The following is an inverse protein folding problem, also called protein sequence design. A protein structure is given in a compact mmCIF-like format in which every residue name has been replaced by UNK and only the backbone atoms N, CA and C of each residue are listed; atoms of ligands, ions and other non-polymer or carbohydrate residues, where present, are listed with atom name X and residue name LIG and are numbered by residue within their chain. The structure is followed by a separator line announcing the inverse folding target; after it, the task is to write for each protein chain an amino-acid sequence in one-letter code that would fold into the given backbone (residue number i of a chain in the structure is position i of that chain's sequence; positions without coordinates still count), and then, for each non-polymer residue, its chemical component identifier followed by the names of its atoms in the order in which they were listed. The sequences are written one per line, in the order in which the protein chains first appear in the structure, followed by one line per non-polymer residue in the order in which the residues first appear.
data_IF_615887459140
#
_entry.id   IF_615887459140
#
_cell.length_a   1.000
_cell.length_b   1.000
_cell.length_c   1.000
_cell.angle_alpha   90.00
_cell.angle_beta   90.00
_cell.angle_gamma   90.00
#
_symmetry.space_group_name_H-M   'P 1'
#
loop_
_entity.id
_entity.type
_entity.pdbx_description
1 polymer ?
#
# COMPACT_ATOMS: atom_id res chain seq x y z
N UNK A 1 5.11 4.34 -33.66
CA UNK A 1 5.84 3.78 -31.97
C UNK A 1 5.02 5.06 -31.36
N UNK A 2 4.09 4.92 -30.55
CA UNK A 2 4.02 5.46 -29.76
C UNK A 2 4.45 5.32 -28.90
N UNK A 3 5.06 6.77 -28.17
CA UNK A 3 6.04 6.36 -26.55
C UNK A 3 5.57 5.95 -25.68
N UNK A 4 6.37 4.84 -25.04
CA UNK A 4 5.46 4.38 -23.29
C UNK A 4 5.93 5.37 -22.60
N UNK A 5 4.54 5.07 -21.90
CA UNK A 5 4.13 5.96 -20.37
C UNK A 5 5.78 5.86 -19.67
N UNK A 6 6.39 6.05 -19.43
CA UNK A 6 7.48 6.22 -18.32
C UNK A 6 7.06 6.54 -16.82
N UNK A 7 7.46 6.91 -16.26
CA UNK A 7 7.60 7.18 -14.93
C UNK A 7 7.42 8.51 -14.57
N UNK A 8 7.70 9.50 -15.33
CA UNK A 8 7.82 10.56 -15.41
C UNK A 8 6.05 11.55 -15.77
N UNK A 9 5.26 10.79 -16.19
CA UNK A 9 3.77 11.08 -16.67
C UNK A 9 3.22 10.37 -15.85
N UNK A 10 3.88 9.69 -14.75
CA UNK A 10 2.69 8.84 -13.75
C UNK A 10 1.60 10.07 -12.99
N UNK A 11 2.18 10.98 -13.07
CA UNK A 11 0.98 12.40 -12.51
C UNK A 11 0.04 12.86 -13.50
N UNK A 12 0.65 12.89 -14.66
CA UNK A 12 -0.44 13.49 -15.54
C UNK A 12 -1.50 12.56 -15.87
N UNK A 13 -2.49 13.68 -16.10
CA UNK A 13 -4.19 13.06 -16.26
C UNK A 13 -3.98 11.87 -17.51
N UNK A 14 -4.49 11.14 -17.23
CA UNK A 14 -4.58 9.76 -18.29
C UNK A 14 -5.71 10.03 -19.20
N UNK A 15 -6.29 11.50 -19.68
CA UNK A 15 -6.77 12.01 -20.83
C UNK A 15 -5.80 12.24 -22.31
N UNK A 16 -4.54 12.21 -21.45
CA UNK A 16 -3.34 12.91 -22.11
C UNK A 16 -2.75 11.42 -23.06
N UNK A 17 -3.13 10.30 -22.56
CA UNK A 17 -2.78 9.45 -22.73
C UNK A 17 -3.98 7.98 -23.08
N UNK A 18 -4.92 8.76 -23.55
CA UNK A 18 -6.40 7.45 -24.57
C UNK A 18 -6.14 7.86 -25.78
N UNK A 19 -6.19 6.52 -26.18
CA UNK A 19 -6.28 6.55 -27.87
C UNK A 19 -8.25 6.50 -28.00
N UNK A 20 -8.52 7.29 -28.91
CA UNK A 20 -9.57 7.21 -29.20
C UNK A 20 -10.37 6.26 -30.26
N UNK A 21 -9.19 5.05 -30.33
CA UNK A 21 -9.51 3.95 -31.56
C UNK A 21 -10.14 2.95 -30.19
N UNK A 22 -11.84 3.37 -30.04
CA UNK A 22 -12.42 2.49 -29.30
C UNK A 22 -13.18 1.88 -30.06
N UNK A 23 -13.94 0.27 -30.14
CA UNK A 23 -14.38 -0.17 -30.31
C UNK A 23 -15.78 -0.34 -29.70
N UNK A 24 -16.84 0.33 -29.68
CA UNK A 24 -18.04 0.73 -29.07
C UNK A 24 -19.11 0.34 -29.69
N UNK A 25 -20.29 -0.49 -29.17
CA UNK A 25 -21.68 -0.94 -29.49
C UNK A 25 -22.05 -0.65 -29.21
N UNK A 26 -23.58 -0.55 -29.52
CA UNK A 26 -25.00 0.15 -28.77
C UNK A 26 -25.77 -1.29 -28.34
N UNK A 27 -26.06 -0.34 -26.84
CA UNK A 27 -27.22 -1.40 -26.47
C UNK A 27 -28.40 -2.17 -27.21
N UNK A 28 -28.87 -1.60 -28.14
CA UNK A 28 -30.24 -1.86 -28.41
C UNK A 28 -29.62 -2.97 -29.32
N UNK A 29 -28.55 -2.97 -30.49
CA UNK A 29 -28.13 -4.07 -31.18
C UNK A 29 -27.85 -5.25 -31.10
N UNK A 30 -28.70 -5.95 -32.00
CA UNK A 30 -28.61 -7.78 -32.09
C UNK A 30 -26.89 -8.25 -32.33
N UNK A 31 -26.92 -9.34 -31.56
CA UNK A 31 -25.64 -9.98 -31.86
C UNK A 31 -24.91 -9.96 -33.11
N UNK A 32 -25.36 -10.15 -34.16
CA UNK A 32 -25.36 -10.56 -35.76
C UNK A 32 -24.50 -8.93 -35.83
N UNK A 33 -25.57 -7.97 -35.93
CA UNK A 33 -25.51 -6.92 -36.61
C UNK A 33 -23.70 -6.08 -35.45
N UNK A 34 -23.59 -6.59 -34.52
CA UNK A 34 -22.84 -5.88 -33.57
C UNK A 34 -21.66 -7.02 -34.16
N UNK A 35 -21.41 -8.52 -34.38
CA UNK A 35 -20.58 -8.96 -35.41
C UNK A 35 -20.05 -8.74 -36.50
N UNK A 36 -20.83 -8.54 -37.24
CA UNK A 36 -20.67 -7.83 -38.41
C UNK A 36 -20.20 -6.17 -38.44
N UNK A 37 -20.39 -5.32 -37.84
CA UNK A 37 -19.73 -3.99 -37.21
C UNK A 37 -18.14 -4.70 -37.13
N UNK A 38 -18.29 -5.29 -36.45
CA UNK A 38 -16.88 -6.07 -35.76
C UNK A 38 -15.85 -6.40 -36.48
N UNK A 39 -16.66 -7.14 -37.46
CA UNK A 39 -15.57 -7.71 -38.74
C UNK A 39 -15.30 -6.73 -39.40
N UNK A 40 -15.65 -5.47 -39.89
CA UNK A 40 -15.68 -4.09 -40.99
C UNK A 40 -14.40 -3.93 -40.21
N UNK A 41 -14.33 -3.97 -38.55
CA UNK A 41 -12.92 -2.72 -38.29
C UNK A 41 -11.41 -3.79 -38.53
N UNK A 42 -10.98 -2.93 -38.92
CA UNK A 42 -9.25 -3.63 -39.14
C UNK A 42 -8.35 -3.51 -37.29
N UNK A 43 -8.32 -4.35 -36.84
CA UNK A 43 -8.29 -4.30 -35.28
C UNK A 43 -6.10 -4.60 -35.24
N UNK A 44 -5.78 -4.40 -36.35
CA UNK A 44 -4.25 -4.48 -36.51
C UNK A 44 -3.42 -5.18 -35.02
N UNK A 45 -4.61 -6.14 -34.64
CA UNK A 45 -3.26 -7.31 -33.38
C UNK A 45 -3.73 -6.24 -32.06
N UNK A 46 -4.19 -5.66 -32.26
CA UNK A 46 -4.94 -5.16 -30.93
C UNK A 46 -5.57 -6.28 -29.84
N UNK A 47 -5.28 -5.28 -28.33
CA UNK A 47 -5.86 -5.90 -27.01
C UNK A 47 -7.94 -5.20 -27.52
N UNK A 48 -8.76 -6.13 -27.45
CA UNK A 48 -9.99 -5.78 -28.06
C UNK A 48 -10.77 -6.08 -26.41
N UNK A 49 -11.60 -5.14 -26.51
CA UNK A 49 -12.87 -5.26 -25.42
C UNK A 49 -13.81 -4.33 -26.43
N UNK A 50 -14.76 -4.85 -26.38
CA UNK A 50 -16.15 -4.27 -26.78
C UNK A 50 -16.96 -3.42 -25.67
N UNK A 51 -17.05 -1.89 -25.70
CA UNK A 51 -17.42 -1.26 -24.86
C UNK A 51 -18.84 -1.27 -25.54
N UNK A 52 -19.68 -0.95 -24.15
CA UNK A 52 -21.38 -1.16 -24.79
C UNK A 52 -21.85 0.66 -24.02
N UNK A 53 -22.52 1.25 -24.98
CA UNK A 53 -22.38 2.43 -24.72
C UNK A 53 -24.40 2.72 -25.12
N UNK A 54 -24.83 3.58 -24.46
CA UNK A 54 -25.90 4.25 -24.76
C UNK A 54 -26.22 5.30 -25.81
N UNK A 55 -27.12 5.75 -26.11
CA UNK A 55 -27.22 7.18 -27.34
C UNK A 55 -26.75 8.27 -26.79
N UNK A 56 -26.31 8.06 -25.60
CA UNK A 56 -25.24 9.81 -24.90
C UNK A 56 -24.19 9.54 -24.88
N UNK A 57 -23.54 8.07 -25.29
CA UNK A 57 -22.20 7.73 -25.13
C UNK A 57 -21.67 7.52 -23.69
N UNK A 58 -22.85 7.50 -22.51
CA UNK A 58 -22.18 6.52 -21.64
C UNK A 58 -21.94 5.29 -21.79
N UNK A 59 -20.76 4.64 -20.78
CA UNK A 59 -20.39 3.86 -20.90
C UNK A 59 -21.48 2.76 -20.02
N UNK A 60 -22.00 1.82 -20.19
CA UNK A 60 -22.84 0.58 -19.99
C UNK A 60 -22.21 -0.53 -19.04
N UNK A 61 -21.53 -1.04 -20.30
CA UNK A 61 -20.97 -2.36 -19.74
C UNK A 61 -19.54 -2.93 -20.72
N UNK A 62 -18.90 -4.07 -20.96
CA UNK A 62 -18.12 -5.09 -21.94
C UNK A 62 -19.29 -6.68 -22.44
N UNK A 63 -18.72 -6.42 -23.80
CA UNK A 63 -18.61 -7.76 -24.22
C UNK A 63 -17.58 -8.67 -24.49
N UNK A 64 -17.41 -9.85 -23.98
CA UNK A 64 -16.17 -10.91 -24.38
C UNK A 64 -16.89 -10.96 -25.76
N UNK A 65 -15.79 -10.84 -26.45
CA UNK A 65 -15.78 -11.31 -27.96
C UNK A 65 -16.07 -12.83 -28.28
N UNK A 66 -15.45 -13.71 -27.55
CA UNK A 66 -15.91 -14.94 -27.50
C UNK A 66 -17.35 -14.97 -27.31
N UNK A 67 -18.23 -14.38 -26.28
CA UNK A 67 -19.94 -14.33 -25.93
C UNK A 67 -20.75 -13.54 -27.44
N UNK A 68 -20.11 -12.58 -27.57
CA UNK A 68 -20.48 -12.26 -28.79
C UNK A 68 -20.67 -13.39 -30.49
N UNK A 69 -19.53 -13.94 -30.78
CA UNK A 69 -19.15 -14.91 -31.76
C UNK A 69 -20.18 -16.16 -31.63
N UNK A 70 -20.33 -16.22 -30.13
CA UNK A 70 -20.98 -18.16 -29.71
C UNK A 70 -22.54 -17.87 -29.45
N UNK A 71 -22.65 -16.28 -29.26
CA UNK A 71 -24.57 -16.12 -29.14
C UNK A 71 -25.69 -16.17 -30.42
N UNK A 72 -26.26 -16.87 -29.65
CA UNK A 72 -27.72 -16.48 -31.14
C UNK A 72 -27.85 -15.18 -31.39
N UNK A 73 -27.59 -15.30 -33.06
CA UNK A 73 -27.73 -14.06 -33.43
C UNK A 73 -28.33 -12.65 -33.34
N UNK A 74 -29.61 -13.49 -32.96
CA UNK A 74 -31.15 -12.49 -32.62
C UNK A 74 -30.83 -11.85 -31.07
N UNK A 75 -29.90 -12.41 -30.37
CA UNK A 75 -29.98 -12.18 -28.64
C UNK A 75 -29.10 -10.27 -28.91
N UNK A 76 -29.92 -9.57 -27.64
CA UNK A 76 -29.73 -8.16 -27.72
C UNK A 76 -28.34 -8.31 -27.29
N UNK A 77 -27.64 -7.05 -27.58
CA UNK A 77 -26.16 -6.59 -26.95
C UNK A 77 -26.64 -6.59 -24.99
N UNK A 78 -27.74 -6.28 -25.26
CA UNK A 78 -27.73 -5.86 -23.19
C UNK A 78 -28.09 -6.66 -22.61
N UNK A 79 -28.46 -8.07 -23.28
CA UNK A 79 -28.48 -9.50 -22.44
C UNK A 79 -27.25 -10.21 -22.20
N UNK A 80 -26.16 -9.77 -23.45
CA UNK A 80 -25.26 -10.41 -23.52
C UNK A 80 -23.53 -9.80 -22.87
N UNK A 81 -23.85 -8.39 -22.44
CA UNK A 81 -23.29 -7.45 -21.64
C UNK A 81 -22.66 -8.00 -20.70
N UNK A 82 -21.31 -7.88 -19.62
CA UNK A 82 -21.11 -7.45 -18.10
C UNK A 82 -21.46 -6.23 -17.80
N UNK A 83 -21.87 -6.06 -16.80
CA UNK A 83 -22.56 -4.18 -16.26
C UNK A 83 -22.76 -4.15 -15.06
N UNK A 84 -21.80 -3.81 -14.11
CA UNK A 84 -21.45 -1.97 -14.66
C UNK A 84 -19.50 -2.28 -15.59
N UNK A 85 -19.59 -1.97 -16.41
CA UNK A 85 -18.00 -1.80 -17.24
C UNK A 85 -17.35 -0.56 -15.93
N UNK A 86 -15.75 -1.55 -15.70
CA UNK A 86 -15.09 -0.73 -14.55
C UNK A 86 -14.24 0.27 -15.27
N UNK A 87 -14.31 1.83 -15.11
CA UNK A 87 -13.58 2.69 -16.06
C UNK A 87 -13.16 3.26 -15.07
N UNK A 88 -11.85 4.05 -15.56
CA UNK A 88 -10.86 5.19 -14.86
C UNK A 88 -11.76 7.03 -15.01
N UNK A 89 -11.69 7.65 -14.13
CA UNK A 89 -12.25 8.97 -14.75
C UNK A 89 -10.70 9.27 -15.92
N UNK A 90 -11.16 10.49 -16.81
CA UNK A 90 -10.28 11.07 -17.78
C UNK A 90 -9.26 11.83 -16.78
N UNK A 91 -9.67 12.44 -15.65
CA UNK A 91 -8.99 13.35 -14.70
C UNK A 91 -8.16 12.96 -13.60
N UNK A 92 -8.59 11.35 -13.57
CA UNK A 92 -7.41 10.56 -12.53
C UNK A 92 -6.04 10.60 -13.20
N UNK A 93 -5.13 10.26 -12.39
CA UNK A 93 -3.61 9.87 -12.88
C UNK A 93 -3.26 8.65 -13.84
N UNK A 94 -2.47 9.07 -14.35
CA UNK A 94 -1.96 7.81 -15.35
C UNK A 94 -1.50 6.49 -14.36
N UNK A 95 -1.11 6.99 -12.94
CA UNK A 95 -0.93 5.76 -12.06
C UNK A 95 -2.16 5.08 -11.60
N UNK A 96 -3.50 5.68 -11.39
CA UNK A 96 -4.58 5.45 -10.82
C UNK A 96 -4.95 4.07 -12.00
N UNK A 97 -4.54 4.49 -12.88
CA UNK A 97 -5.52 3.98 -14.45
C UNK A 97 -4.40 2.57 -14.24
N UNK A 98 -3.33 2.73 -14.12
CA UNK A 98 -2.18 1.61 -14.00
C UNK A 98 -2.46 0.72 -13.11
N UNK A 99 -2.92 1.26 -11.84
CA UNK A 99 -2.96 0.18 -10.49
C UNK A 99 -4.17 -0.62 -10.85
N UNK A 100 -5.35 0.23 -10.80
CA UNK A 100 -6.80 -0.37 -11.84
C UNK A 100 -7.09 -1.29 -12.88
N UNK A 101 -5.83 -1.06 -13.69
CA UNK A 101 -5.58 -2.24 -14.23
C UNK A 101 -4.82 -3.72 -14.08
N UNK A 102 -3.55 -3.06 -13.21
CA UNK A 102 -3.03 -4.45 -12.68
C UNK A 102 -4.05 -5.23 -11.87
N UNK A 103 -5.02 -4.44 -10.89
CA UNK A 103 -6.06 -4.99 -9.54
C UNK A 103 -6.93 -5.57 -9.98
N UNK A 104 -7.48 -5.49 -11.53
CA UNK A 104 -8.55 -6.24 -12.25
C UNK A 104 -7.63 -7.36 -13.30
N UNK A 105 -6.67 -7.27 -13.18
CA UNK A 105 -5.74 -7.80 -14.27
C UNK A 105 -6.09 -7.49 -15.98
N UNK A 106 -6.93 -6.25 -16.38
CA UNK A 106 -7.16 -5.92 -17.49
C UNK A 106 -5.82 -5.50 -18.63
N UNK A 107 -6.14 -5.58 -19.40
CA UNK A 107 -5.53 -5.45 -20.41
C UNK A 107 -5.65 -3.94 -21.41
N UNK A 108 -6.98 -3.36 -21.14
CA UNK A 108 -7.44 -2.30 -21.15
C UNK A 108 -8.35 -2.19 -20.37
N UNK A 109 -8.76 -0.45 -20.43
CA UNK A 109 -9.49 0.40 -19.53
C UNK A 109 -10.36 1.44 -20.12
N UNK A 110 -11.46 1.63 -19.75
CA UNK A 110 -11.92 2.75 -20.58
C UNK A 110 -12.14 3.68 -19.64
N UNK A 111 -11.34 4.66 -20.43
CA UNK A 111 -11.62 6.32 -19.44
C UNK A 111 -12.97 7.24 -20.29
N UNK A 112 -13.67 7.91 -18.76
CA UNK A 112 -15.12 8.63 -19.08
C UNK A 112 -14.55 9.87 -18.40
N UNK A 113 -15.95 10.81 -19.14
CA UNK A 113 -15.37 12.15 -17.91
C UNK A 113 -16.71 11.75 -16.90
N UNK A 114 -16.92 13.17 -16.08
CA UNK A 114 -17.51 13.29 -14.94
C UNK A 114 -19.13 12.79 -15.88
N UNK A 115 -19.18 12.99 -16.44
CA UNK A 115 -21.21 12.24 -16.58
C UNK A 115 -21.01 11.33 -17.38
N UNK A 116 -20.09 10.26 -17.08
CA UNK A 116 -19.67 9.33 -17.28
C UNK A 116 -19.72 8.51 -19.20
N UNK A 117 -19.66 9.59 -19.78
CA UNK A 117 -19.37 9.19 -21.16
C UNK A 117 -18.07 8.92 -21.59
N UNK A 118 -18.06 7.66 -22.44
CA UNK A 118 -16.43 7.28 -22.69
C UNK A 118 -16.05 8.15 -23.99
N UNK A 119 -14.59 8.52 -23.58
CA UNK A 119 -13.91 9.67 -23.98
C UNK A 119 -12.67 8.72 -24.92
N UNK A 120 -11.95 7.68 -24.16
CA UNK A 120 -10.89 7.02 -25.09
C UNK A 120 -10.81 5.31 -23.86
N UNK A 121 -9.73 4.70 -24.49
CA UNK A 121 -9.10 3.27 -23.90
C UNK A 121 -7.64 3.85 -23.41
N UNK A 122 -7.29 3.72 -22.10
CA UNK A 122 -5.82 3.24 -21.56
C UNK A 122 -5.16 1.70 -21.77
N UNK A 123 -4.20 0.84 -22.08
CA UNK A 123 -3.72 -0.26 -22.42
C UNK A 123 -3.00 -0.48 -21.59
N UNK A 124 -2.35 -1.42 -20.78
CA UNK A 124 -1.55 -1.93 -20.50
C UNK A 124 0.24 -1.93 -21.19
N UNK A 125 0.20 -2.21 -22.34
CA UNK A 125 1.21 -2.18 -23.18
C UNK A 125 1.98 -0.43 -23.50
N UNK A 126 0.82 0.62 -23.37
CA UNK A 126 1.32 1.80 -23.21
C UNK A 126 2.43 2.05 -21.84
N UNK A 127 2.76 1.68 -20.92
CA UNK A 127 3.18 1.58 -19.76
C UNK A 127 4.87 0.78 -20.09
N UNK A 128 5.93 1.41 -19.63
CA UNK A 128 7.07 1.09 -19.60
C UNK A 128 6.86 -0.28 -18.74
N UNK A 129 8.27 -1.54 -18.74
CA UNK A 129 8.27 -2.50 -17.94
C UNK A 129 8.73 -2.05 -16.38
N UNK A 130 8.96 -0.90 -16.16
CA UNK A 130 9.40 -0.21 -15.20
C UNK A 130 7.98 0.20 -14.27
N UNK A 131 6.98 0.88 -15.08
CA UNK A 131 6.26 1.66 -14.58
C UNK A 131 5.46 0.13 -13.55
N UNK A 132 4.93 -0.58 -14.24
CA UNK A 132 4.63 -1.92 -14.88
C UNK A 132 5.40 -2.64 -13.21
N UNK A 133 6.36 -2.76 -13.17
CA UNK A 133 7.27 -3.80 -12.07
C UNK A 133 6.86 -2.61 -10.87
N UNK A 134 6.94 -0.88 -11.18
CA UNK A 134 6.73 -0.23 -10.14
C UNK A 134 5.63 -0.31 -9.05
N UNK A 135 4.46 0.04 -9.87
CA UNK A 135 3.13 0.06 -9.40
C UNK A 135 3.01 -1.46 -9.01
N UNK A 136 3.44 -2.80 -9.76
CA UNK A 136 3.28 -4.32 -8.61
C UNK A 136 3.25 -3.75 -7.57
N UNK A 137 4.94 -3.35 -7.40
CA UNK A 137 5.33 -3.56 -6.36
C UNK A 137 5.06 -2.56 -5.52
N UNK A 138 4.63 -1.56 -5.27
CA UNK A 138 3.64 -0.62 -4.60
C UNK A 138 2.56 -1.29 -3.75
N UNK A 139 2.00 -1.86 -4.65
CA UNK A 139 0.76 -3.34 -4.03
C UNK A 139 1.11 -4.29 -3.64
N UNK A 140 2.03 -4.41 -3.78
CA UNK A 140 2.85 -5.83 -3.03
C UNK A 140 3.20 -5.36 -1.42
N UNK A 141 4.35 -4.36 -1.88
CA UNK A 141 4.75 -3.54 -0.53
C UNK A 141 3.69 -3.09 0.85
N UNK A 142 2.62 -2.71 0.33
CA UNK A 142 1.63 -2.53 1.22
C UNK A 142 0.92 -3.50 2.07
N UNK A 143 1.16 -4.63 1.37
CA UNK A 143 0.76 -5.96 1.92
C UNK A 143 2.11 -6.74 2.89
N UNK A 144 3.00 -6.65 2.25
CA UNK A 144 4.20 -7.38 2.88
C UNK A 144 4.50 -6.18 4.37
N UNK A 145 4.32 -5.02 3.76
CA UNK A 145 4.73 -4.12 5.52
C UNK A 145 3.93 -4.74 6.71
N UNK A 146 2.85 -5.42 6.22
CA UNK A 146 1.49 -6.12 7.68
C UNK A 146 1.76 -7.37 7.87
N UNK A 147 2.98 -8.03 7.41
CA UNK A 147 3.47 -9.44 6.87
C UNK A 147 2.14 -10.49 6.19
N UNK A 148 1.71 -9.77 5.20
CA UNK A 148 0.85 -10.52 4.57
C UNK A 148 1.44 -10.58 3.06
N UNK A 149 1.62 -12.10 2.67
CA UNK A 149 2.14 -12.11 1.20
C UNK A 149 0.76 -11.96 0.32
N UNK A 150 0.35 -10.65 -0.16
CA UNK A 150 -0.92 -11.23 -1.41
C UNK A 150 -0.69 -11.82 -1.94
N UNK A 151 -1.11 -12.75 -2.47
CA UNK A 151 -1.03 -13.49 -3.89
C UNK A 151 -2.35 -13.39 -4.21
N UNK A 152 -2.81 -11.88 -4.89
CA UNK A 152 -4.19 -11.52 -5.07
C UNK A 152 -4.69 -12.47 -6.41
N UNK A 153 -5.63 -13.24 -5.86
CA UNK A 153 -6.15 -14.11 -6.85
C UNK A 153 -6.21 -15.62 -7.26
N UNK A 154 -5.23 -16.33 -5.96
CA UNK A 154 -5.20 -17.61 -5.88
C UNK A 154 -5.69 -18.12 -4.53
N UNK A 155 -6.99 -19.02 -4.62
CA UNK A 155 -6.84 -19.56 -2.86
C UNK A 155 -5.78 -20.59 -2.51
N UNK A 156 -5.09 -19.99 -1.48
CA UNK A 156 -4.33 -19.65 -1.17
C UNK A 156 -4.61 -21.18 -0.29
N UNK A 157 -3.96 -22.42 -0.14
CA UNK A 157 -4.15 -23.65 0.85
C UNK A 157 -4.02 -22.89 2.34
N UNK A 158 -4.73 -23.25 3.43
CA UNK A 158 -4.31 -23.06 4.61
C UNK A 158 -2.97 -23.13 5.54
N UNK A 159 -2.24 -24.09 4.94
CA UNK A 159 -0.78 -24.46 5.28
C UNK A 159 0.29 -23.89 4.31
N UNK A 160 -0.12 -23.62 3.41
CA UNK A 160 0.73 -22.54 2.67
C UNK A 160 0.70 -20.82 3.08
N UNK A 161 -0.49 -20.53 3.57
CA UNK A 161 -0.51 -19.17 3.95
C UNK A 161 0.16 -19.46 5.56
N UNK A 162 0.10 -20.47 6.07
CA UNK A 162 0.77 -20.65 7.87
C UNK A 162 2.11 -20.60 7.46
N UNK A 163 2.79 -21.66 6.37
CA UNK A 163 4.06 -21.45 6.20
C UNK A 163 4.98 -20.15 5.98
N UNK A 164 4.00 -19.24 5.18
CA UNK A 164 4.71 -17.89 4.79
C UNK A 164 4.31 -17.00 5.94
N UNK A 165 3.72 -16.93 6.79
CA UNK A 165 3.58 -16.32 8.14
C UNK A 165 4.37 -16.49 9.12
N UNK A 166 4.50 -18.33 9.33
CA UNK A 166 4.80 -18.59 10.81
C UNK A 166 6.53 -18.02 10.84
N UNK A 167 7.19 -17.44 9.94
CA UNK A 167 8.37 -17.46 10.22
C UNK A 167 8.54 -15.64 10.37
N UNK A 168 7.92 -14.95 10.08
CA UNK A 168 7.35 -13.74 10.54
C UNK A 168 6.47 -13.54 11.85
N UNK A 169 5.66 -14.30 12.35
CA UNK A 169 5.38 -14.81 13.54
C UNK A 169 7.00 -15.16 14.43
N UNK A 170 7.43 -16.35 14.04
CA UNK A 170 8.56 -16.32 14.98
C UNK A 170 9.31 -15.60 15.32
N UNK A 171 10.05 -14.50 14.26
CA UNK A 171 10.57 -13.55 14.81
C UNK A 171 9.78 -12.23 15.56
N UNK A 172 8.52 -11.85 15.62
CA UNK A 172 7.89 -11.19 16.84
C UNK A 172 7.92 -11.95 17.91
N UNK A 173 7.97 -13.34 18.25
CA UNK A 173 7.67 -14.45 19.81
C UNK A 173 9.37 -14.46 20.18
N UNK A 174 10.22 -14.39 19.08
CA UNK A 174 11.57 -14.00 19.51
C UNK A 174 11.94 -12.75 20.03
N UNK A 175 11.35 -11.53 19.64
CA UNK A 175 11.32 -10.13 19.86
C UNK A 175 10.86 -10.38 21.45
N UNK A 176 9.71 -10.84 21.51
CA UNK A 176 8.63 -10.73 22.47
C UNK A 176 9.46 -11.51 24.12
N UNK A 177 10.02 -12.46 23.54
CA UNK A 177 11.26 -12.86 24.39
C UNK A 177 12.15 -12.17 24.96
N UNK A 178 12.89 -12.00 24.02
CA UNK A 178 13.69 -10.63 24.37
C UNK A 178 13.64 -9.73 25.40
N UNK A 179 12.51 -9.06 25.00
CA UNK A 179 11.63 -8.10 25.94
C UNK A 179 11.09 -8.54 27.18
N UNK A 180 10.65 -9.79 27.09
CA UNK A 180 10.43 -10.47 28.53
C UNK A 180 11.73 -10.76 29.32
N UNK A 181 12.95 -11.31 29.06
CA UNK A 181 14.11 -10.75 29.37
C UNK A 181 14.37 -9.81 30.23
N UNK A 182 14.39 -8.47 28.93
CA UNK A 182 14.55 -7.11 29.37
C UNK A 182 13.95 -7.10 30.54
N UNK A 183 12.53 -6.59 30.70
CA UNK A 183 11.83 -6.86 31.60
C UNK A 183 12.31 -7.50 32.79
N UNK A 184 12.63 -9.15 33.32
CA UNK A 184 12.92 -9.42 34.41
C UNK A 184 13.93 -8.93 34.58
N UNK A 185 14.92 -7.99 34.24
CA UNK A 185 15.99 -7.38 34.76
C UNK A 185 15.52 -6.34 35.83
N UNK A 186 14.51 -5.47 35.24
CA UNK A 186 14.00 -4.64 35.93
C UNK A 186 13.00 -4.59 36.79
N UNK A 187 12.95 -5.88 37.08
CA UNK A 187 11.62 -6.59 38.32
C UNK A 187 11.91 -5.78 39.63
N UNK A 188 13.04 -5.65 40.17
CA UNK A 188 12.94 -4.57 41.64
C UNK A 188 12.54 -3.15 40.99
N UNK A 189 12.71 -2.72 39.62
CA UNK A 189 11.90 -1.09 39.56
C UNK A 189 10.86 -1.17 39.29
N UNK A 190 10.33 -2.13 38.87
CA UNK A 190 8.69 -2.92 38.57
C UNK A 190 8.16 -2.55 40.02
N UNK A 191 8.60 -3.16 40.96
CA UNK A 191 7.89 -3.86 42.09
C UNK A 191 7.80 -2.62 43.20
N UNK A 192 8.87 -1.71 42.57
CA UNK A 192 8.64 0.01 43.27
C UNK A 192 7.94 0.73 43.31
N UNK A 193 7.53 0.60 41.56
CA UNK A 193 6.71 1.80 40.39
C UNK A 193 5.97 0.86 39.72
N UNK A 194 4.86 0.32 40.42
CA UNK A 194 3.61 -0.63 39.68
C UNK A 194 3.35 0.13 38.46
N UNK A 195 3.05 1.74 38.12
CA UNK A 195 2.89 2.30 37.25
C UNK A 195 3.78 1.91 35.90
N UNK A 196 4.77 1.66 36.35
CA UNK A 196 5.74 1.31 34.78
C UNK A 196 5.04 0.16 34.54
N UNK A 197 4.79 -0.81 35.35
CA UNK A 197 4.49 -2.07 34.11
C UNK A 197 2.79 -2.05 34.09
N UNK A 198 2.20 -1.25 34.55
CA UNK A 198 0.47 -0.76 33.78
C UNK A 198 0.35 0.13 32.47
N UNK A 199 1.61 0.77 32.30
CA UNK A 199 2.30 1.54 30.84
C UNK A 199 2.35 0.71 29.89
N UNK A 200 3.23 -0.42 30.22
CA UNK A 200 4.20 -1.14 29.36
C UNK A 200 3.52 -1.75 28.02
N UNK A 201 2.73 -1.67 27.86
CA UNK A 201 1.65 -2.69 27.40
C UNK A 201 1.36 -1.48 25.77
N UNK A 202 1.56 -0.14 27.13
CA UNK A 202 0.82 1.03 26.06
C UNK A 202 2.07 1.70 25.11
N UNK A 203 3.28 1.50 26.01
CA UNK A 203 4.48 2.13 25.63
C UNK A 203 5.13 0.99 24.37
N UNK A 204 4.77 0.02 23.92
CA UNK A 204 5.66 -1.06 23.63
C UNK A 204 4.07 -0.72 21.99
N UNK A 205 2.89 -0.92 22.09
CA UNK A 205 2.07 -0.48 21.06
C UNK A 205 1.77 0.91 20.41
N UNK A 206 2.67 1.59 21.31
CA UNK A 206 2.90 3.01 20.96
C UNK A 206 4.57 3.30 19.82
N UNK A 207 5.33 2.29 20.47
CA UNK A 207 6.87 2.26 19.93
C UNK A 207 6.49 1.26 18.58
N UNK A 208 5.85 0.56 18.37
CA UNK A 208 5.77 -0.68 17.48
C UNK A 208 4.62 0.43 16.04
N UNK A 209 3.98 0.81 16.52
CA UNK A 209 2.63 1.72 15.69
C UNK A 209 3.38 2.94 14.66
N UNK A 210 4.62 3.78 15.67
CA UNK A 210 4.92 5.26 14.62
C UNK A 210 6.32 4.09 14.13
N UNK A 211 7.11 3.16 14.93
CA UNK A 211 7.70 2.45 13.92
C UNK A 211 7.63 2.12 12.57
N UNK A 212 6.42 1.60 12.75
CA UNK A 212 5.94 1.06 11.64
C UNK A 212 5.34 2.41 10.47
N UNK A 213 4.89 3.01 11.20
CA UNK A 213 4.69 4.29 10.22
C UNK A 213 5.99 5.02 9.50
N UNK A 214 6.91 4.99 10.29
CA UNK A 214 8.46 5.82 9.72
C UNK A 214 9.04 4.27 8.74
N UNK A 215 8.85 3.20 9.39
CA UNK A 215 9.62 2.46 8.40
C UNK A 215 8.60 2.21 6.56
N UNK A 216 7.17 2.10 6.86
CA UNK A 216 6.72 2.67 5.60
C UNK A 216 6.66 3.74 4.54
N UNK A 217 6.98 4.77 5.24
CA UNK A 217 7.22 6.36 4.72
C UNK A 217 8.43 5.93 4.23
N UNK A 218 9.61 5.76 4.67
CA UNK A 218 10.90 5.25 4.15
C UNK A 218 11.20 4.58 2.99
N UNK A 219 10.34 3.33 3.37
CA UNK A 219 10.06 2.40 2.38
C UNK A 219 9.71 2.71 0.62
N UNK A 220 8.67 3.17 1.13
CA UNK A 220 7.90 4.20 -0.17
C UNK A 220 9.12 5.01 -0.55
N UNK A 221 10.28 6.18 -0.12
CA UNK A 221 10.47 6.82 -0.48
C UNK A 221 11.75 6.28 -1.19
N UNK A 222 12.03 4.43 -0.79
CA UNK A 222 13.48 4.15 -1.16
C UNK A 222 12.90 3.46 -3.11
N UNK A 223 11.80 3.50 -3.46
CA UNK A 223 11.27 2.76 -4.39
C UNK A 223 11.40 3.74 -5.33
N UNK A 224 12.28 2.62 -6.54
CA UNK A 224 12.15 3.51 -7.89
C UNK A 224 13.68 4.63 -7.85
N UNK A 225 14.19 4.98 -6.93
CA UNK A 225 14.87 5.78 -6.94
C UNK A 225 16.00 6.00 -6.38
N UNK A 226 17.63 6.07 -7.07
CA UNK A 226 18.87 5.99 -6.40
C UNK A 226 19.09 7.25 -5.34
N UNK A 227 19.00 6.45 -4.14
CA UNK A 227 18.86 6.98 -2.72
C UNK A 227 20.28 8.24 -2.79
N UNK A 228 21.00 9.19 -2.99
CA UNK A 228 21.82 9.50 -2.12
C UNK A 228 21.95 9.88 -0.62
N UNK A 229 22.92 10.08 -0.32
CA UNK A 229 23.41 9.98 1.16
C UNK A 229 22.72 11.21 1.94
N UNK A 230 22.73 12.18 1.02
CA UNK A 230 22.39 13.74 1.35
C UNK A 230 20.77 13.98 1.75
N UNK A 231 19.83 12.74 1.14
CA UNK A 231 18.59 12.60 0.77
C UNK A 231 18.30 12.06 2.17
N UNK A 232 19.08 10.92 2.63
CA UNK A 232 18.68 9.97 3.47
C UNK A 232 18.41 10.87 4.84
N UNK A 233 19.81 12.12 4.92
CA UNK A 233 20.27 13.02 5.87
C UNK A 233 18.91 13.73 6.25
N UNK A 234 18.97 14.19 5.16
CA UNK A 234 17.52 15.25 4.80
C UNK A 234 15.97 14.41 5.62
N UNK A 235 15.72 13.27 5.28
CA UNK A 235 14.61 12.66 5.27
C UNK A 235 14.80 12.49 7.21
N UNK A 236 15.72 11.92 7.43
CA UNK A 236 16.23 11.57 9.07
C UNK A 236 16.18 12.47 9.87
N UNK A 237 16.53 14.00 9.17
CA UNK A 237 16.36 14.68 10.21
C UNK A 237 14.95 15.58 10.40
N UNK A 238 14.01 14.69 8.79
CA UNK A 238 12.95 15.48 9.18
C UNK A 238 11.95 14.55 9.99
N UNK A 239 11.95 13.46 9.99
CA UNK A 239 11.76 12.59 10.75
C UNK A 239 11.98 12.58 12.51
N UNK A 240 13.28 12.99 12.58
CA UNK A 240 13.70 13.10 14.27
C UNK A 240 13.00 14.34 14.72
N UNK A 241 12.75 15.03 13.81
CA UNK A 241 11.49 16.39 14.50
C UNK A 241 10.39 15.95 14.27
N UNK A 242 10.10 15.26 13.92
CA UNK A 242 8.39 14.86 13.28
C UNK A 242 8.34 13.71 14.74
N UNK A 243 9.06 12.94 15.54
CA UNK A 243 9.66 12.00 16.02
C UNK A 243 9.04 12.58 17.43
N UNK A 244 9.82 13.56 17.66
CA UNK A 244 10.09 14.76 18.93
C UNK A 244 8.56 15.33 19.30
N UNK A 245 8.06 15.40 18.27
CA UNK A 245 6.61 15.85 18.43
C UNK A 245 5.95 14.77 18.58
N UNK A 246 5.43 13.74 17.90
CA UNK A 246 4.90 12.59 18.52
C UNK A 246 5.49 12.07 20.04
N UNK A 247 6.63 11.62 19.99
CA UNK A 247 6.75 11.45 21.62
C UNK A 247 6.87 12.38 22.93
N UNK A 248 6.83 13.68 22.94
CA UNK A 248 6.56 15.02 23.30
C UNK A 248 4.62 14.78 23.32
N UNK A 249 3.76 14.23 22.37
CA UNK A 249 2.58 14.41 22.93
C UNK A 249 2.13 13.20 23.29
N UNK A 250 2.33 12.03 22.77
CA UNK A 250 2.30 10.57 23.65
C UNK A 250 2.66 10.61 25.13
N UNK A 251 4.06 11.22 25.53
CA UNK A 251 4.38 11.05 26.50
C UNK A 251 3.97 11.75 27.86
N UNK A 252 3.20 13.40 27.51
CA UNK A 252 2.28 14.24 28.04
C UNK A 252 1.20 13.84 28.65
N UNK A 253 0.35 13.07 27.50
CA UNK A 253 -1.07 12.72 27.22
C UNK A 253 -0.96 11.46 27.99
N UNK A 254 -0.10 10.32 28.34
CA UNK A 254 0.54 9.31 29.24
C UNK A 254 0.73 10.05 30.57
N UNK A 255 1.70 10.64 30.54
CA UNK A 255 2.23 10.91 31.89
C UNK A 255 1.32 12.00 32.52
N UNK A 256 0.35 12.82 31.70
CA UNK A 256 -0.87 13.28 32.45
C UNK A 256 -1.87 12.91 32.86
N UNK A 257 -2.06 11.59 32.06
CA UNK A 257 -3.10 10.72 32.68
C UNK A 257 -2.77 9.73 33.75
N UNK A 258 -1.02 9.66 34.23
CA UNK A 258 -0.98 8.93 34.76
C UNK A 258 -1.14 9.71 36.49
N UNK A 259 -0.40 11.06 36.07
CA UNK A 259 -0.57 11.95 37.54
C UNK A 259 -2.08 12.20 37.85
N UNK A 260 -2.70 12.08 37.08
CA UNK A 260 -4.11 12.67 37.12
C UNK A 260 -5.20 11.22 37.91
N UNK A 261 -4.81 10.28 37.60
CA UNK A 261 -5.24 8.89 38.53
C UNK A 261 -4.13 8.58 39.71
N UNK A 262 -2.82 8.75 39.67
CA UNK A 262 -2.33 8.14 40.86
C UNK A 262 -1.83 9.03 41.89
N UNK A 263 -1.90 10.62 41.56
CA UNK A 263 -1.42 12.04 42.25
C UNK A 263 -0.04 11.96 42.31
N UNK A 264 1.17 10.93 41.89
CA UNK A 264 2.56 11.04 41.84
C UNK A 264 2.89 11.90 40.73
N UNK A 265 3.67 13.12 41.17
CA UNK A 265 3.62 14.40 39.17
C UNK A 265 5.25 13.25 39.48
N UNK A 266 6.43 13.07 39.93
CA UNK A 266 7.53 12.72 39.93
C UNK A 266 7.40 11.62 39.17
N UNK A 267 6.33 10.47 39.79
CA UNK A 267 6.43 8.75 38.75
C UNK A 267 5.72 9.34 37.50
N UNK A 268 4.80 10.16 37.11
CA UNK A 268 4.49 10.35 35.84
C UNK A 268 4.80 11.31 35.00
N UNK A 269 5.97 12.17 35.38
CA UNK A 269 7.01 12.72 34.93
C UNK A 269 7.97 11.63 34.54
N UNK A 270 8.57 10.71 35.36
CA UNK A 270 9.25 9.72 34.73
C UNK A 270 8.22 8.73 33.72
N UNK A 271 7.80 8.49 33.52
CA UNK A 271 6.40 7.52 32.61
C UNK A 271 6.41 8.45 31.29
N UNK A 272 6.08 9.61 31.31
CA UNK A 272 5.95 10.58 29.81
C UNK A 272 7.03 10.89 29.54
N UNK A 273 8.24 11.00 30.25
CA UNK A 273 9.54 11.71 29.60
C UNK A 273 9.95 10.04 29.13
N UNK A 274 10.09 8.77 29.62
CA UNK A 274 10.44 7.66 29.06
C UNK A 274 9.83 7.33 27.86
N UNK A 275 8.42 7.75 27.85
CA UNK A 275 7.59 7.33 26.65
C UNK A 275 8.31 8.03 25.78
N UNK A 276 7.99 9.10 25.73
CA UNK A 276 8.84 10.06 24.70
C UNK A 276 9.64 9.99 23.82
N UNK A 277 11.20 9.75 25.23
CA UNK A 277 12.21 9.10 24.54
C UNK A 277 12.27 6.99 23.51
N UNK A 278 11.43 6.66 24.04
CA UNK A 278 11.39 5.35 23.16
C UNK A 278 10.76 5.75 21.75
N UNK A 279 9.61 6.73 22.17
CA UNK A 279 8.90 6.65 20.85
C UNK A 279 9.99 7.65 19.96
N UNK A 280 10.80 8.64 19.97
CA UNK A 280 11.82 8.83 19.09
C UNK A 280 12.81 7.61 18.66
N UNK A 281 13.33 7.22 20.03
CA UNK A 281 14.15 5.40 19.34
C UNK A 281 13.38 4.84 18.23
N UNK A 282 12.19 4.25 18.49
CA UNK A 282 11.55 3.50 17.57
C UNK A 282 11.30 4.21 15.63
N UNK A 283 11.45 5.54 16.01
CA UNK A 283 11.06 6.16 14.84
C UNK A 283 12.22 6.04 14.13
N UNK A 284 13.53 6.46 15.05
CA UNK A 284 14.71 6.50 14.57
C UNK A 284 15.06 5.27 13.96
N UNK A 285 14.87 3.84 14.47
CA UNK A 285 15.01 2.88 14.12
C UNK A 285 14.28 2.19 12.65
N UNK A 286 12.95 2.38 12.69
CA UNK A 286 11.83 2.52 11.89
C UNK A 286 12.62 3.72 10.49
N UNK A 287 13.50 4.59 10.20
CA UNK A 287 13.86 4.78 9.26
C UNK A 287 15.29 4.29 8.93
N UNK A 288 16.52 3.95 10.08
CA UNK A 288 17.82 3.35 9.88
C UNK A 288 18.00 1.83 9.60
N UNK A 289 16.59 1.50 9.70
CA UNK A 289 16.77 -0.43 9.13
C UNK A 289 16.48 -0.12 7.70
N UNK A 290 15.79 0.07 7.58
CA UNK A 290 15.22 -0.31 5.71
C UNK A 290 15.75 0.54 5.20
N UNK A 291 16.67 1.54 5.43
CA UNK A 291 17.70 2.68 4.99
C UNK A 291 19.15 1.33 4.92
N UNK A 292 19.12 0.80 6.09
CA UNK A 292 20.12 -0.07 5.95
C UNK A 292 20.53 -1.20 5.38
N UNK A 293 19.18 -2.08 5.32
CA UNK A 293 19.02 -2.97 4.22
C UNK A 293 18.74 -2.76 3.11
N UNK A 294 18.32 -1.20 2.78
CA UNK A 294 18.53 -1.35 1.33
C UNK A 294 20.02 -0.72 0.46
N UNK A 295 20.74 -0.51 1.09
CA UNK A 295 21.89 -0.11 1.21
C UNK A 295 23.13 -1.79 0.82
N UNK A 296 22.83 -2.54 1.78
CA UNK A 296 23.22 -3.73 1.88
C UNK A 296 22.64 -4.67 0.49
N UNK A 297 21.77 -3.84 -0.83
CA UNK A 297 21.00 -4.92 -1.46
C UNK A 297 20.56 -5.75 -1.25
N UNK A 298 19.78 -5.65 0.30
CA UNK A 298 18.89 -6.50 0.57
C UNK A 298 17.62 -6.44 0.19
N UNK A 299 16.51 -7.12 -0.38
CA UNK A 299 14.84 -6.67 -0.14
C UNK A 299 14.73 -6.27 0.71
N UNK A 300 14.29 -4.81 0.74
CA UNK A 300 13.77 -4.10 2.04
C UNK A 300 12.11 -4.53 2.42
N UNK A 301 12.04 -4.93 1.38
CA UNK A 301 10.29 -5.32 1.50
C UNK A 301 9.92 -6.62 2.34
N UNK A 302 11.01 -7.79 2.24
CA UNK A 302 10.49 -9.03 2.56
C UNK A 302 11.07 -9.09 4.36
N UNK A 303 11.97 -8.26 4.35
CA UNK A 303 13.50 -8.08 5.56
C UNK A 303 12.95 -7.11 6.87
N UNK A 304 12.65 -5.92 6.19
CA UNK A 304 12.74 -4.64 7.02
C UNK A 304 11.26 -5.17 8.36
N UNK A 305 10.08 -5.45 7.86
CA UNK A 305 9.21 -5.22 8.54
C UNK A 305 9.45 -5.88 9.92
N UNK A 306 9.50 -7.42 10.17
CA UNK A 306 9.92 -7.79 11.45
C UNK A 306 10.60 -7.31 12.10
N UNK A 307 12.08 -6.90 11.22
CA UNK A 307 13.20 -6.60 12.04
C UNK A 307 13.05 -5.57 12.71
N UNK A 308 12.50 -4.37 12.00
CA UNK A 308 12.08 -3.31 12.59
C UNK A 308 11.74 -3.01 13.95
N UNK A 309 10.38 -4.23 13.49
CA UNK A 309 9.58 -4.40 14.97
C UNK A 309 10.36 -4.62 15.85
N UNK A 310 10.84 -6.08 15.34
CA UNK A 310 11.65 -6.46 16.78
C UNK A 310 13.01 -5.78 17.55
N UNK A 311 13.62 -4.26 16.94
CA UNK A 311 14.76 -3.78 17.32
C UNK A 311 13.67 -3.01 18.32
N UNK A 312 12.47 -2.13 17.11
CA UNK A 312 12.02 -1.49 18.25
C UNK A 312 11.20 -1.63 19.82
N UNK A 313 10.98 -2.37 19.67
CA UNK A 313 10.57 -3.58 21.03
C UNK A 313 11.39 -3.49 22.21
N UNK A 314 12.66 -4.27 21.53
CA UNK A 314 13.80 -4.13 22.26
C UNK A 314 14.15 -2.65 22.97
N UNK A 315 14.51 -1.79 21.96
CA UNK A 315 14.63 -0.28 21.83
C UNK A 315 14.15 0.46 23.18
N UNK A 316 12.83 0.34 22.60
CA UNK A 316 11.39 0.83 23.15
C UNK A 316 11.25 0.30 24.79
N UNK A 317 11.68 -0.98 25.25
CA UNK A 317 12.04 -1.43 26.71
C UNK A 317 13.33 -0.66 27.41
N UNK A 318 14.29 -0.40 26.38
CA UNK A 318 15.26 -0.25 27.16
C UNK A 318 15.54 1.39 27.49
N UNK A 319 14.86 2.17 26.80
CA UNK A 319 14.55 3.76 26.92
C UNK A 319 13.80 3.59 27.77
N UNK A 320 12.80 3.07 27.65
CA UNK A 320 11.80 2.94 29.31
C UNK A 320 12.06 2.84 30.32
N UNK A 321 12.59 1.71 30.74
CA UNK A 321 13.20 1.43 31.87
C UNK A 321 14.94 2.16 32.42
N UNK A 322 14.90 2.41 31.65
CA UNK A 322 16.10 3.23 31.84
C UNK A 322 16.25 4.29 31.96
N UNK A 323 14.95 5.13 31.58
CA UNK A 323 15.18 6.39 32.16
C UNK A 323 14.30 7.03 33.14
N UNK A 324 13.26 6.00 33.57
CA UNK A 324 12.33 5.78 34.29
C UNK A 324 12.61 5.53 35.77
#
# INVERSE_FOLDING_TARGET
MMDKIGIESLSEPVLDHIHKDVITLRVDQTSAEAAAEFRRKNIGGRIVYLYVVDHERKLLGVVPVRRLLGSDPSVRIEDLMVAPAVSVKSSATVLDACELLLEHRFLAMPAVDDEGRLEGIIDLNQFTDDVLTGAHQRMDSAFQLIGVHVALGRRVSSWRSFRDRFPWLGCNMASGIVCAFIASRFELLLSEVVLLAMFLTVVLALGESVSMQSMTITLQSLIGRQTSWRQILISARKEFATSGMLGFGCGAIIGGTAWAWRGAPMQALAVGGSICLSIIAACMLGVAIPTAIHKLKIDPKVAAGPIVLASADVATLLYYFSVA
#
